data_IF_520236096477
#
_entry.id   IF_520236096477
#
_cell.length_a   1.000
_cell.length_b   1.000
_cell.length_c   1.000
_cell.angle_alpha   90.00
_cell.angle_beta   90.00
_cell.angle_gamma   90.00
#
_symmetry.space_group_name_H-M   'P 1'
#
loop_
_entity.id
_entity.type
_entity.pdbx_description
1 polymer ?
#
# COMPACT_ATOMS: atom_id res chain seq x y z
N UNK A 1 2.87 3.74 10.59
CA UNK A 1 1.42 3.43 9.42
C UNK A 1 2.08 2.18 8.64
N UNK A 2 0.68 1.84 8.56
CA UNK A 2 1.02 0.79 6.86
C UNK A 2 0.25 1.85 6.00
N UNK A 3 0.09 2.29 4.86
CA UNK A 3 -0.52 2.97 3.75
C UNK A 3 -0.72 2.10 2.81
N UNK A 4 -2.07 2.09 1.89
CA UNK A 4 -2.10 1.47 1.04
C UNK A 4 -2.45 2.03 0.11
N UNK A 5 -2.35 1.52 -1.13
CA UNK A 5 -2.79 2.84 -2.50
C UNK A 5 -2.47 1.85 -4.07
N UNK A 6 -4.02 1.60 -4.53
CA UNK A 6 -4.03 1.50 -5.91
C UNK A 6 -4.72 1.89 -6.59
N UNK A 7 -4.61 2.49 -8.34
CA UNK A 7 -5.79 3.09 -8.86
C UNK A 7 -6.92 1.59 -9.26
N UNK A 8 -6.66 0.78 -8.71
CA UNK A 8 -7.89 -0.36 -9.12
C UNK A 8 -7.96 -0.72 -7.82
N UNK A 9 -9.68 -0.09 -7.66
CA UNK A 9 -10.56 -0.51 -6.60
C UNK A 9 -9.88 -1.84 -5.05
N UNK A 10 -10.29 -3.17 -6.56
CA UNK A 10 -10.13 -4.24 -5.93
C UNK A 10 -8.82 -4.65 -5.71
N UNK A 11 -7.97 -4.40 -6.28
CA UNK A 11 -6.96 -4.27 -5.59
C UNK A 11 -6.39 -3.57 -4.43
N UNK A 12 -6.83 -2.56 -3.78
CA UNK A 12 -7.01 -1.85 -2.75
C UNK A 12 -7.31 -3.05 -1.99
N UNK A 13 -8.59 -3.53 -1.95
CA UNK A 13 -9.30 -4.26 -0.95
C UNK A 13 -8.78 -5.64 -1.24
N UNK A 14 -7.63 -5.98 -1.73
CA UNK A 14 -6.69 -6.89 -1.56
C UNK A 14 -5.73 -6.67 -0.48
N UNK A 15 -4.96 -5.58 -0.94
CA UNK A 15 -3.84 -5.23 -0.12
C UNK A 15 -4.39 -4.86 1.05
N UNK A 16 -5.59 -4.53 1.73
CA UNK A 16 -6.34 -4.06 2.66
C UNK A 16 -5.98 -5.53 3.57
N UNK A 17 -6.53 -6.11 3.37
CA UNK A 17 -6.36 -7.75 4.28
C UNK A 17 -4.89 -7.99 4.71
N UNK A 18 -3.97 -7.70 3.54
CA UNK A 18 -2.18 -7.94 4.09
C UNK A 18 -2.09 -6.65 5.24
N UNK A 19 -2.69 -5.58 5.03
CA UNK A 19 -2.35 -4.32 5.39
C UNK A 19 -2.94 -4.53 7.44
N UNK A 20 -3.89 -5.04 7.08
CA UNK A 20 -4.82 -5.13 8.54
C UNK A 20 -3.98 -5.89 9.44
N UNK A 21 -3.47 -7.32 8.90
CA UNK A 21 -2.85 -8.37 9.48
C UNK A 21 -1.29 -7.45 10.18
N UNK A 22 -0.50 -6.74 9.35
CA UNK A 22 0.79 -6.13 9.33
C UNK A 22 0.58 -5.18 10.84
N UNK A 23 -0.91 -4.28 10.24
CA UNK A 23 -0.71 -3.40 11.47
C UNK A 23 -1.41 -3.93 12.60
N UNK A 24 -1.86 -4.67 12.66
CA UNK A 24 -2.06 -5.58 14.41
C UNK A 24 -1.04 -5.65 14.80
N UNK A 25 -0.02 -6.91 14.05
CA UNK A 25 1.18 -7.09 14.71
C UNK A 25 1.83 -6.16 14.73
N UNK A 26 2.40 -5.14 14.03
CA UNK A 26 2.79 -3.96 15.04
C UNK A 26 2.38 -2.87 15.39
N UNK A 27 1.20 -2.86 15.66
CA UNK A 27 0.08 -2.04 16.31
C UNK A 27 -0.13 -0.33 15.72
N UNK A 28 0.33 -0.81 14.58
CA UNK A 28 -0.22 0.57 13.33
C UNK A 28 -1.16 0.46 13.08
N UNK A 29 -1.91 1.79 12.66
CA UNK A 29 -3.28 2.09 12.32
C UNK A 29 -2.87 1.95 10.17
N UNK A 30 -4.07 1.64 9.72
CA UNK A 30 -3.73 1.36 8.36
C UNK A 30 -4.98 2.40 7.76
N UNK A 31 -3.81 2.92 6.57
CA UNK A 31 -4.10 3.93 5.64
C UNK A 31 -4.76 3.42 4.24
N UNK A 32 -5.79 3.72 3.78
CA UNK A 32 -5.93 3.99 2.39
C UNK A 32 -5.68 5.56 1.97
N UNK A 33 -5.11 5.22 1.25
CA UNK A 33 -5.32 6.75 0.02
C UNK A 33 -5.91 6.59 -1.34
N UNK A 34 -7.00 7.70 -1.77
CA UNK A 34 -7.80 7.74 -2.74
C UNK A 34 -7.37 9.16 -3.24
N UNK A 35 -6.84 9.08 -4.71
CA UNK A 35 -6.63 10.07 -5.00
C UNK A 35 -7.48 10.19 -6.34
N UNK A 36 -8.51 11.17 -6.75
CA UNK A 36 -9.77 11.62 -7.11
C UNK A 36 -11.11 11.79 -6.17
N UNK A 37 -11.98 10.65 -6.96
CA UNK A 37 -13.37 10.98 -6.04
C UNK A 37 -13.08 9.80 -4.91
N UNK A 38 -14.27 10.19 -3.67
CA UNK A 38 -14.30 9.52 -2.54
C UNK A 38 -15.51 8.25 -2.79
N UNK A 39 -15.79 8.43 -4.29
CA UNK A 39 -16.56 6.80 -4.10
C UNK A 39 -16.91 5.54 -3.34
N UNK A 40 -15.04 5.03 -3.21
CA UNK A 40 -14.78 4.40 -2.45
C UNK A 40 -14.85 4.08 -0.98
N UNK A 41 -14.58 5.24 -0.63
CA UNK A 41 -13.73 5.43 0.99
C UNK A 41 -14.55 4.94 1.54
N UNK A 42 -16.05 4.67 1.63
CA UNK A 42 -16.76 3.96 2.94
C UNK A 42 -16.38 2.38 2.43
N UNK A 43 -16.35 1.87 1.11
CA UNK A 43 -16.03 0.42 0.91
C UNK A 43 -14.66 -0.14 1.23
N UNK A 44 -13.53 0.71 1.72
CA UNK A 44 -12.10 0.60 2.16
C UNK A 44 -12.79 0.55 3.88
N UNK A 45 -13.04 1.45 4.17
CA UNK A 45 -13.45 1.47 5.70
C UNK A 45 -13.88 -0.24 5.81
N UNK A 46 -15.02 -0.35 5.56
CA UNK A 46 -15.57 -1.50 5.44
C UNK A 46 -14.79 -2.81 5.16
N UNK A 47 -13.61 -2.69 4.58
CA UNK A 47 -12.90 -3.68 4.71
C UNK A 47 -11.28 -3.62 4.94
N UNK A 48 -11.50 -2.90 6.37
CA UNK A 48 -10.17 -2.95 7.18
C UNK A 48 -9.16 -1.77 7.26
N UNK A 49 -9.69 -0.71 6.31
CA UNK A 49 -9.07 0.80 6.68
C UNK A 49 -9.13 1.24 7.81
N UNK A 50 -8.53 1.97 8.70
CA UNK A 50 -9.00 2.58 10.08
C UNK A 50 -8.95 3.90 9.48
N UNK A 51 -7.90 4.19 8.73
CA UNK A 51 -8.45 5.79 8.11
C UNK A 51 -8.06 5.51 6.47
N UNK A 52 -9.23 6.65 6.15
CA UNK A 52 -9.18 6.67 4.60
C UNK A 52 -8.93 8.16 4.23
N UNK A 53 -8.05 8.53 3.62
CA UNK A 53 -7.25 10.16 2.68
C UNK A 53 -8.26 9.97 1.58
N UNK A 54 -8.79 10.87 1.22
CA UNK A 54 -9.12 11.20 0.03
C UNK A 54 -8.98 13.03 -0.49
N UNK A 55 -7.96 12.73 -1.24
CA UNK A 55 -7.45 13.90 -1.50
C UNK A 55 -8.01 14.19 -3.28
N UNK A 56 -9.07 14.93 -3.27
CA UNK A 56 -9.13 15.27 -4.57
C UNK A 56 -8.86 15.76 -5.44
N UNK A 57 -8.64 15.56 -6.71
CA UNK A 57 -7.61 16.19 -8.08
C UNK A 57 -8.62 16.47 -8.82
N UNK A 58 -8.31 17.49 -9.67
CA UNK A 58 -9.13 17.99 -11.05
C UNK A 58 -9.09 17.28 -11.75
N UNK A 59 -7.83 16.05 -11.75
CA UNK A 59 -7.22 15.60 -12.98
C UNK A 59 -8.40 14.19 -13.39
N UNK A 60 -8.55 13.52 -14.04
CA UNK A 60 -9.29 12.37 -14.95
C UNK A 60 -8.12 10.83 -14.31
N UNK A 61 -6.70 11.83 -14.86
CA UNK A 61 -5.43 11.06 -15.61
C UNK A 61 -4.32 11.24 -14.86
N UNK A 62 -3.78 9.42 -14.24
CA UNK A 62 -2.66 9.18 -13.54
C UNK A 62 -1.46 10.02 -14.18
N UNK A 63 -0.75 11.02 -13.37
CA UNK A 63 0.09 11.59 -13.03
C UNK A 63 1.10 11.32 -12.07
N UNK A 64 2.08 10.79 -12.18
CA UNK A 64 3.49 9.86 -11.44
C UNK A 64 3.88 10.83 -10.49
N UNK A 65 4.08 12.00 -11.11
CA UNK A 65 4.66 12.94 -10.54
C UNK A 65 4.13 13.44 -9.08
N UNK A 66 3.05 13.97 -9.54
CA UNK A 66 1.96 14.44 -8.45
C UNK A 66 1.56 13.19 -7.60
N UNK A 67 1.39 12.42 -7.96
CA UNK A 67 0.86 11.29 -7.04
C UNK A 67 1.98 10.84 -5.82
N UNK A 68 3.24 11.16 -6.46
CA UNK A 68 4.17 10.31 -5.72
C UNK A 68 4.54 11.66 -4.99
N UNK A 69 4.19 13.45 -4.98
CA UNK A 69 4.27 14.28 -4.24
C UNK A 69 2.52 14.39 -3.23
N UNK A 70 1.64 13.76 -3.22
CA UNK A 70 0.72 13.62 -2.60
C UNK A 70 1.26 12.36 -1.62
N UNK A 71 1.63 11.44 -2.35
CA UNK A 71 1.87 10.04 -1.03
C UNK A 71 2.83 10.68 0.35
N UNK A 72 3.75 11.52 -0.58
CA UNK A 72 5.19 12.21 0.11
C UNK A 72 4.38 12.75 0.93
N UNK A 73 3.44 13.51 0.92
CA UNK A 73 3.16 14.64 1.99
C UNK A 73 1.94 13.90 3.03
N UNK A 74 1.25 12.59 2.37
CA UNK A 74 0.97 12.12 3.70
C UNK A 74 1.57 11.40 4.62
N UNK A 75 3.08 10.99 3.73
CA UNK A 75 3.66 10.04 4.57
C UNK A 75 4.61 11.21 5.50
N UNK A 76 4.74 12.59 5.19
CA UNK A 76 5.22 13.31 6.19
C UNK A 76 4.60 13.49 7.16
N UNK A 77 3.25 13.43 7.48
CA UNK A 77 2.04 13.91 8.06
C UNK A 77 1.82 12.65 9.18
N UNK A 78 1.42 11.59 8.44
CA UNK A 78 1.21 10.09 9.42
C UNK A 78 2.53 9.42 9.81
N UNK A 79 3.66 9.78 9.58
CA UNK A 79 4.64 8.75 9.91
C UNK A 79 5.28 7.77 8.70
N UNK A 80 6.36 6.96 8.34
CA UNK A 80 6.72 6.58 7.16
C UNK A 80 7.48 5.33 7.42
N UNK A 81 6.30 4.03 7.81
CA UNK A 81 7.11 2.76 8.61
C UNK A 81 6.80 2.01 7.00
N UNK A 82 5.37 1.38 6.64
CA UNK A 82 5.20 0.24 5.48
C UNK A 82 4.28 1.51 4.37
N UNK A 83 4.22 0.78 3.14
CA UNK A 83 4.06 0.87 1.92
C UNK A 83 3.50 -0.15 1.18
N UNK A 84 2.34 -0.61 0.92
CA UNK A 84 1.70 -1.50 0.13
C UNK A 84 1.07 -1.18 -1.30
N UNK A 85 1.58 -0.65 -2.20
CA UNK A 85 1.10 -0.17 -3.89
C UNK A 85 0.69 -1.68 -4.46
N UNK A 86 -0.50 -1.78 -5.40
CA UNK A 86 -0.91 -1.54 -6.16
C UNK A 86 -0.31 -2.79 -7.66
N UNK A 87 0.42 -3.77 -8.06
CA UNK A 87 1.53 -3.81 -8.87
C UNK A 87 1.51 -3.84 -10.41
N UNK A 88 0.04 -2.88 -10.59
CA UNK A 88 -0.07 -2.62 -11.92
C UNK A 88 1.36 -1.32 -12.60
N UNK A 89 1.05 -1.23 -14.03
CA UNK A 89 2.20 -0.09 -14.44
C UNK A 89 2.26 0.72 -13.49
N UNK A 90 1.07 1.89 -13.36
CA UNK A 90 1.12 3.11 -12.77
C UNK A 90 1.67 3.03 -11.15
N UNK A 91 1.31 1.77 -10.74
CA UNK A 91 2.02 1.66 -9.43
C UNK A 91 3.39 1.64 -9.17
N UNK A 92 3.77 0.82 -9.94
CA UNK A 92 5.39 0.14 -9.96
C UNK A 92 6.31 1.88 -10.45
N UNK A 93 5.54 2.61 -11.53
CA UNK A 93 6.38 3.77 -11.65
C UNK A 93 6.26 4.63 -10.26
N UNK A 94 5.01 4.41 -10.27
CA UNK A 94 4.96 5.80 -8.91
C UNK A 94 5.67 4.77 -6.97
N UNK A 95 6.13 3.49 -6.92
CA UNK A 95 6.60 3.02 -5.94
C UNK A 95 7.89 3.47 -6.34
N UNK A 96 8.69 3.06 -7.47
CA UNK A 96 9.93 3.49 -7.76
C UNK A 96 10.13 4.95 -7.71
N UNK A 97 9.75 5.92 -7.53
CA UNK A 97 9.80 7.10 -7.71
C UNK A 97 9.33 7.88 -6.29
N UNK A 98 8.59 7.70 -5.78
CA UNK A 98 8.32 7.33 -4.28
C UNK A 98 9.75 7.15 -3.31
N UNK A 99 10.18 5.57 -3.90
CA UNK A 99 11.40 5.26 -3.23
C UNK A 99 12.07 6.12 -3.02
N UNK A 100 12.94 7.04 -4.84
CA UNK A 100 13.79 7.64 -4.79
C UNK A 100 13.63 9.24 -4.35
N UNK A 101 11.97 9.63 -4.26
CA UNK A 101 12.30 10.62 -3.42
C UNK A 101 12.43 10.68 -2.22
N UNK A 102 12.62 9.49 -1.73
CA UNK A 102 12.22 9.14 0.14
C UNK A 102 13.77 8.68 0.51
N UNK A 103 14.50 8.35 -0.47
CA UNK A 103 16.05 7.73 -0.54
C UNK A 103 16.00 6.46 0.17
N UNK A 104 14.85 5.96 -0.31
CA UNK A 104 15.03 4.28 0.06
C UNK A 104 14.52 3.41 -0.45
N UNK A 105 14.79 2.37 -0.93
CA UNK A 105 14.94 1.19 -1.21
C UNK A 105 13.20 0.40 -2.00
N UNK A 106 12.67 -0.08 -2.51
CA UNK A 106 11.36 -0.46 -2.99
C UNK A 106 11.90 -1.76 -3.89
N UNK A 107 10.91 -2.80 -3.36
CA UNK A 107 10.48 -4.27 -3.82
C UNK A 107 8.88 -4.32 -5.10
N UNK A 108 9.52 -4.81 -5.89
CA UNK A 108 8.77 -5.05 -6.68
C UNK A 108 7.93 -6.30 -6.97
N UNK A 109 6.61 -6.36 -7.26
CA UNK A 109 5.77 -7.97 -7.14
C UNK A 109 6.30 -8.65 -6.42
N UNK A 110 5.99 -8.33 -5.24
CA UNK A 110 6.15 -9.48 -3.93
C UNK A 110 4.77 -10.48 -4.31
N UNK A 111 5.17 -11.58 -3.81
CA UNK A 111 3.93 -12.80 -3.90
C UNK A 111 3.81 -13.01 -2.74
N UNK A 112 4.82 -13.04 -1.08
CA UNK A 112 4.09 -13.22 -0.04
C UNK A 112 5.01 -11.65 0.76
N UNK A 113 4.69 -11.50 2.36
CA UNK A 113 4.70 -10.27 3.00
C UNK A 113 4.56 -10.84 4.08
N UNK A 114 5.42 -10.96 4.98
CA UNK A 114 5.05 -11.13 6.53
C UNK A 114 6.46 -11.25 7.47
N UNK A 115 5.96 -11.09 8.29
CA UNK A 115 7.07 -10.42 10.26
C UNK A 115 7.75 -11.42 10.46
N UNK A 116 9.01 -11.28 10.54
CA UNK A 116 9.84 -12.25 11.31
C UNK A 116 10.20 -11.44 12.57
N UNK A 117 9.56 -11.83 13.84
CA UNK A 117 9.50 -10.73 14.95
C UNK A 117 8.89 -9.26 14.41
N UNK A 118 9.90 -8.60 14.58
CA UNK A 118 9.38 -7.06 13.96
C UNK A 118 9.75 -6.95 12.65
N UNK A 119 10.96 -7.53 11.95
CA UNK A 119 11.62 -7.08 10.74
C UNK A 119 10.06 -7.63 9.37
N UNK A 120 10.18 -6.99 8.82
CA UNK A 120 9.05 -7.16 7.56
C UNK A 120 9.87 -7.80 6.18
N UNK A 121 10.09 -9.04 5.60
CA UNK A 121 10.28 -9.84 5.05
C UNK A 121 9.20 -9.93 3.87
N UNK A 122 9.64 -10.17 2.56
CA UNK A 122 9.33 -10.13 1.38
C UNK A 122 9.54 -11.24 0.83
N UNK A 123 8.98 -11.85 -0.03
CA UNK A 123 9.23 -12.90 -1.30
C UNK A 123 8.27 -12.31 -2.65
N UNK A 124 9.32 -12.40 -3.86
CA UNK A 124 9.16 -12.76 -5.22
C UNK A 124 9.99 -13.27 -6.08
N UNK A 125 9.25 -13.89 -7.21
CA UNK A 125 9.97 -15.07 -7.75
C UNK A 125 11.30 -13.84 -9.22
N UNK A 126 12.30 -14.63 -8.57
CA UNK A 126 13.30 -14.04 -9.53
C UNK A 126 13.50 -15.14 -10.98
N UNK A 127 14.52 -14.68 -12.05
CA UNK A 127 15.47 -15.80 -12.52
C UNK A 127 14.05 -16.28 -13.27
N UNK A 128 13.30 -15.73 -14.01
CA UNK A 128 12.38 -15.91 -15.18
C UNK A 128 11.39 -17.18 -14.37
N UNK A 129 11.38 -16.97 -13.01
CA UNK A 129 10.21 -17.97 -12.57
C UNK A 129 11.41 -19.28 -11.64
N UNK A 130 12.04 -19.30 -12.02
CA UNK A 130 12.86 -20.17 -11.41
C UNK A 130 13.72 -20.17 -9.53
N UNK A 131 13.47 -18.79 -9.25
CA UNK A 131 14.06 -18.97 -7.76
C UNK A 131 12.74 -18.36 -7.34
N UNK A 132 12.77 -17.92 -5.37
CA UNK A 132 12.26 -17.05 -4.74
C UNK A 132 13.49 -16.58 -4.25
N UNK A 133 12.87 -15.18 -3.93
CA UNK A 133 14.15 -14.56 -3.43
C UNK A 133 13.36 -14.03 -2.00
N UNK A 134 14.10 -13.89 -1.10
CA UNK A 134 13.76 -13.28 0.31
C UNK A 134 14.15 -12.18 0.54
N UNK A 135 13.27 -11.33 0.50
CA UNK A 135 14.59 -9.73 1.28
C UNK A 135 13.96 -8.92 2.24
N UNK A 136 15.11 -8.34 2.57
CA UNK A 136 14.71 -7.40 4.21
C UNK A 136 14.99 -6.00 3.33
N UNK A 137 14.06 -5.61 4.38
CA UNK A 137 14.26 -3.96 4.05
C UNK A 137 15.12 -3.18 4.92
N UNK A 138 16.62 -2.69 4.66
CA UNK A 138 17.49 -2.15 5.56
C UNK A 138 17.44 -0.37 6.01
N UNK A 139 16.51 0.64 5.22
CA UNK A 139 15.77 1.43 4.94
C UNK A 139 14.07 1.68 5.57
N UNK A 140 14.00 3.03 6.23
CA UNK A 140 12.17 2.96 6.07
C UNK A 140 12.19 4.49 4.83
N UNK A 141 10.73 4.46 4.61
CA UNK A 141 9.77 3.35 4.70
C UNK A 141 9.66 2.25 3.65
N UNK A 142 9.45 1.14 3.88
CA UNK A 142 9.74 0.14 3.22
C UNK A 142 8.77 0.05 2.19
N UNK A 143 9.34 0.06 1.11
CA UNK A 143 7.89 0.33 -0.02
C UNK A 143 7.89 -0.98 -1.22
N UNK A 144 6.97 -1.69 -1.24
CA UNK A 144 6.33 -2.97 -1.91
C UNK A 144 5.29 -2.64 -2.53
N UNK A 145 5.45 -3.59 -3.84
CA UNK A 145 4.37 -3.52 -4.64
C UNK A 145 4.29 -4.83 -4.88
N UNK A 146 3.12 -4.99 -5.21
CA UNK A 146 1.87 -6.27 -4.66
C UNK A 146 0.88 -6.79 -5.90
N UNK A 147 1.00 -7.91 -6.86
CA UNK A 147 -0.04 -7.85 -7.88
C UNK A 147 -0.74 -8.39 -7.38
N UNK A 148 -2.43 -8.42 -8.39
CA UNK A 148 -3.61 -8.43 -8.07
C UNK A 148 -3.84 -9.88 -7.95
N UNK A 149 -4.48 -10.90 -6.75
CA UNK A 149 -4.74 -11.89 -6.40
C UNK A 149 -3.43 -12.93 -5.44
N UNK A 150 -2.84 -12.00 -5.37
CA UNK A 150 -2.15 -12.28 -4.14
C UNK A 150 -2.50 -13.17 -2.56
N UNK A 151 -3.13 -11.95 -2.34
CA UNK A 151 -4.18 -11.77 -1.28
C UNK A 151 -5.74 -11.77 -1.67
N UNK A 152 -6.58 -12.59 -0.71
CA UNK A 152 -8.07 -12.49 -0.96
C UNK A 152 -8.48 -11.05 -0.03
N UNK A 153 -9.23 -10.33 -0.55
CA UNK A 153 -10.13 -8.90 0.13
C UNK A 153 -10.71 -9.73 1.80
N UNK A 154 -10.64 -9.02 2.58
CA UNK A 154 -11.48 -9.51 3.93
C UNK A 154 -13.24 -9.71 3.83
N UNK A 155 -13.49 -10.16 4.53
CA UNK A 155 -15.25 -9.90 4.25
C UNK A 155 -15.74 -8.36 5.31
N UNK A 156 -16.06 -7.72 4.25
CA UNK A 156 -17.69 -6.85 4.70
C UNK A 156 -17.38 -6.44 6.12
N UNK A 157 -17.53 -5.74 6.98
CA UNK A 157 -17.58 -5.36 8.34
C UNK A 157 -18.59 -4.72 8.68
N UNK A 158 -19.93 -4.82 9.03
CA UNK A 158 -20.92 -4.21 9.19
C UNK A 158 -20.97 -2.67 9.82
N UNK A 159 -20.10 -2.34 10.91
CA UNK A 159 -19.61 -1.44 11.80
C UNK A 159 -18.36 -1.23 11.54
N UNK A 160 -17.69 -0.80 10.57
CA UNK A 160 -16.57 -0.05 10.55
C UNK A 160 -15.97 0.85 11.79
N UNK A 161 -15.09 0.79 12.04
CA UNK A 161 -14.53 2.18 13.34
C UNK A 161 -13.82 3.03 12.77
N UNK A 162 -13.65 3.24 11.43
CA UNK A 162 -12.56 4.19 10.71
C UNK A 162 -13.15 5.51 10.66
N UNK A 163 -12.40 6.59 9.55
CA UNK A 163 -13.09 7.73 9.51
C UNK A 163 -12.09 8.26 7.84
N UNK A 164 -12.83 9.15 7.39
CA UNK A 164 -12.21 9.66 6.21
C UNK A 164 -12.04 10.46 6.50
N UNK A 165 -10.59 11.23 5.39
CA UNK A 165 -10.32 12.65 5.88
C UNK A 165 -9.81 13.35 4.44
#
# INVERSE_FOLDING_TARGET
>A
MVLVYSDEKKLVLELLNKAQQLGKELQKKVFAVIIGSDEYAKDYLEHGADVVIVVETPQQQFKAEEYTSILQGIMKDHGKDIVLIGSNKNGKELAARLAAKLNTGCVMDCTNVYLQGKTLLVERIVYSGNAIAVEEFTTAPQILTIPAKVFDPLPKQEHPKGEIV
#
